data_IF_790041137498
#
_entry.id   IF_790041137498
#
_cell.length_a   1.000
_cell.length_b   1.000
_cell.length_c   1.000
_cell.angle_alpha   90.00
_cell.angle_beta   90.00
_cell.angle_gamma   90.00
#
_symmetry.space_group_name_H-M   'P 1'
#
loop_
_entity.id
_entity.type
_entity.pdbx_description
1 polymer ?
#
# COMPACT_ATOMS: atom_id res chain seq x y z
N UNK A 1 -17.72 -7.17 -14.55
CA UNK A 1 -16.59 -6.36 -14.49
C UNK A 1 -15.45 -6.98 -13.66
N UNK A 2 -14.43 -6.88 -14.31
CA UNK A 2 -13.09 -6.96 -12.87
C UNK A 2 -12.88 -5.71 -12.01
N UNK A 3 -12.45 -6.12 -10.91
CA UNK A 3 -12.10 -4.75 -9.84
C UNK A 3 -11.02 -4.06 -9.97
N UNK A 4 -11.21 -3.07 -10.07
CA UNK A 4 -10.25 -1.99 -10.72
C UNK A 4 -10.21 -0.08 -9.77
N UNK A 5 -9.04 -0.03 -10.08
CA UNK A 5 -8.77 1.68 -9.11
C UNK A 5 -9.29 1.26 -7.43
N UNK A 6 -7.98 0.64 -7.50
CA UNK A 6 -7.25 -0.04 -6.50
C UNK A 6 -6.61 0.63 -5.64
N UNK A 7 -7.17 1.72 -4.19
CA UNK A 7 -5.67 2.19 -3.61
C UNK A 7 -6.25 2.07 -2.27
N UNK A 8 -5.20 2.88 -1.53
CA UNK A 8 -5.32 2.75 0.33
C UNK A 8 -5.16 4.09 0.61
N UNK A 9 -5.97 4.53 1.45
CA UNK A 9 -5.76 5.98 2.42
C UNK A 9 -5.53 5.45 4.02
N UNK A 10 -4.19 5.78 4.49
CA UNK A 10 -3.71 5.87 5.73
C UNK A 10 -5.07 6.60 6.76
N UNK A 11 -5.28 5.98 8.00
CA UNK A 11 -6.31 6.64 8.89
C UNK A 11 -6.16 7.09 9.85
N UNK A 12 -5.33 6.04 10.74
CA UNK A 12 -4.53 5.71 11.86
C UNK A 12 -3.15 5.15 12.14
N UNK A 13 -1.78 5.60 12.63
CA UNK A 13 -0.50 5.02 12.88
C UNK A 13 -0.60 4.38 14.58
N UNK A 14 -0.08 3.86 14.79
CA UNK A 14 0.45 3.33 16.16
C UNK A 14 2.55 3.19 16.16
N UNK A 15 3.19 3.31 15.74
CA UNK A 15 4.46 3.57 16.46
C UNK A 15 4.94 2.89 17.13
N UNK A 16 4.60 2.49 17.96
CA UNK A 16 5.04 1.46 19.28
C UNK A 16 4.83 0.44 18.86
N UNK A 17 3.48 -0.13 17.86
CA UNK A 17 3.08 -1.45 17.69
C UNK A 17 3.73 -1.67 16.47
N UNK A 18 3.76 -0.78 15.50
CA UNK A 18 4.12 -0.90 14.42
C UNK A 18 2.93 -1.62 13.34
N UNK A 19 1.86 -0.36 14.06
CA UNK A 19 0.47 -0.92 13.13
C UNK A 19 -0.05 0.28 12.73
N UNK A 20 -0.63 0.01 11.47
CA UNK A 20 -1.62 0.71 10.37
C UNK A 20 -2.65 0.42 10.62
N UNK A 21 -3.17 1.04 10.42
CA UNK A 21 -4.69 1.11 9.87
C UNK A 21 -5.14 1.86 9.02
N UNK A 22 -5.92 1.47 7.37
CA UNK A 22 -5.93 1.55 6.56
C UNK A 22 -7.68 1.53 5.81
N UNK A 23 -8.06 2.57 4.97
CA UNK A 23 -9.37 1.93 3.90
C UNK A 23 -8.47 1.64 2.59
N UNK A 24 -9.05 0.59 2.08
CA UNK A 24 -8.85 0.16 0.80
C UNK A 24 -10.26 0.51 0.04
N UNK A 25 -10.24 1.11 -0.52
CA UNK A 25 -11.40 1.27 -2.01
C UNK A 25 -11.29 1.23 -2.99
N UNK A 26 -11.87 -0.26 -3.59
CA UNK A 26 -11.76 -0.45 -4.57
C UNK A 26 -12.98 -0.24 -6.16
N UNK A 27 -12.93 -0.20 -6.79
CA UNK A 27 -14.01 0.03 -7.78
C UNK A 27 -14.68 -1.08 -8.75
N UNK A 28 -16.00 -1.89 -8.65
CA UNK A 28 -16.28 -2.86 -8.89
C UNK A 28 -17.96 -2.08 -10.07
N UNK A 29 -17.36 -2.54 -11.44
CA UNK A 29 -18.54 -2.28 -12.16
C UNK A 29 -19.27 -0.51 -11.85
N UNK A 30 -17.98 0.32 -11.80
CA UNK A 30 -18.39 1.64 -11.55
C UNK A 30 -18.80 1.92 -10.08
N UNK A 31 -19.31 0.83 -9.13
CA UNK A 31 -19.55 0.62 -7.53
C UNK A 31 -18.09 1.33 -6.67
N UNK A 32 -17.94 1.96 -6.60
CA UNK A 32 -17.41 2.18 -5.34
C UNK A 32 -17.52 1.24 -3.88
N UNK A 33 -16.78 0.30 -3.50
CA UNK A 33 -16.75 -0.40 -2.17
C UNK A 33 -15.06 0.07 -1.21
N UNK A 34 -15.72 0.27 0.26
CA UNK A 34 -14.33 0.13 0.54
C UNK A 34 -14.55 -0.96 1.80
N UNK A 35 -13.38 -1.30 2.48
CA UNK A 35 -13.04 -1.92 3.85
C UNK A 35 -12.31 -1.22 4.33
N UNK A 36 -11.92 -1.51 5.74
CA UNK A 36 -10.89 -1.47 6.54
C UNK A 36 -9.70 -2.24 7.01
N UNK A 37 -8.71 -1.63 7.01
CA UNK A 37 -7.47 -3.16 6.97
C UNK A 37 -6.43 -2.86 7.78
N UNK A 38 -6.50 -3.58 9.08
CA UNK A 38 -5.01 -3.43 9.72
C UNK A 38 -4.02 -3.83 9.37
N UNK A 39 -3.17 -3.35 9.12
CA UNK A 39 -1.67 -3.72 8.92
C UNK A 39 -0.75 -3.76 9.61
N UNK A 40 0.10 -4.83 10.26
CA UNK A 40 1.40 -4.74 11.07
C UNK A 40 2.85 -5.29 10.38
N UNK A 41 3.70 -3.98 10.49
CA UNK A 41 4.46 -4.54 10.21
C UNK A 41 5.32 -5.67 11.40
N UNK A 42 5.74 -6.54 10.80
CA UNK A 42 6.51 -7.64 11.16
C UNK A 42 8.01 -8.31 10.95
N UNK A 43 9.10 -8.56 11.75
CA UNK A 43 10.02 -9.07 11.91
C UNK A 43 9.99 -10.58 11.43
N UNK A 44 10.04 -11.56 10.99
CA UNK A 44 10.17 -13.17 11.51
C UNK A 44 11.67 -13.48 11.55
N UNK A 45 11.76 -14.39 12.08
CA UNK A 45 13.04 -15.14 12.71
C UNK A 45 13.99 -15.50 12.13
N UNK A 46 15.43 -14.66 11.81
CA UNK A 46 16.01 -15.10 11.02
C UNK A 46 16.49 -13.54 10.03
N UNK A 47 15.31 -12.23 10.14
CA UNK A 47 15.42 -11.30 9.94
C UNK A 47 15.48 -9.98 10.70
N UNK A 48 16.77 -9.06 10.61
CA UNK A 48 17.31 -8.25 11.46
C UNK A 48 16.10 -6.67 11.28
N UNK A 49 15.10 -7.12 9.92
CA UNK A 49 13.78 -6.01 9.32
C UNK A 49 12.66 -6.35 9.36
N UNK A 50 11.55 -5.70 9.58
CA UNK A 50 10.18 -6.16 8.97
C UNK A 50 10.47 -6.27 7.55
N UNK A 51 9.80 -7.42 7.35
CA UNK A 51 9.87 -7.74 6.44
C UNK A 51 8.56 -8.39 5.88
N UNK A 52 8.02 -8.05 6.34
CA UNK A 52 6.55 -8.79 5.90
C UNK A 52 5.41 -7.90 6.77
N UNK A 53 3.94 -7.70 6.47
CA UNK A 53 2.76 -7.15 6.87
C UNK A 53 2.10 -8.46 6.99
N UNK A 54 1.53 -8.10 8.59
CA UNK A 54 0.11 -9.29 9.03
C UNK A 54 -1.13 -8.38 8.31
N UNK A 55 -1.89 -8.72 7.54
CA UNK A 55 -3.27 -7.90 7.14
C UNK A 55 -4.22 -8.16 8.19
N UNK A 56 -5.23 -8.04 8.59
CA UNK A 56 -6.30 -7.88 9.22
C UNK A 56 -7.69 -7.15 8.60
N UNK A 57 -8.93 -7.84 8.04
CA UNK A 57 -9.63 -7.42 8.02
C UNK A 57 -10.71 -6.49 8.63
N UNK A 58 -10.90 -7.33 9.75
CA UNK A 58 -11.67 -6.71 10.95
C UNK A 58 -10.85 -7.51 12.57
N UNK A 59 -11.39 -7.00 13.44
CA UNK A 59 -10.68 -7.73 14.86
C UNK A 59 -11.16 -8.90 14.91
N UNK A 60 -10.43 -10.08 14.72
CA UNK A 60 -10.86 -11.88 15.21
C UNK A 60 -11.04 -12.23 13.63
N UNK A 61 -11.27 -11.66 12.62
CA UNK A 61 -10.47 -11.91 10.99
C UNK A 61 -9.45 -12.99 11.18
N UNK A 62 -9.42 -13.99 9.90
CA UNK A 62 -7.85 -14.67 9.50
C UNK A 62 -6.83 -13.78 9.21
N UNK A 63 -5.72 -13.78 9.89
CA UNK A 63 -4.35 -13.09 9.35
C UNK A 63 -3.89 -13.58 8.04
N UNK A 64 -3.50 -12.56 7.10
CA UNK A 64 -2.75 -13.13 6.13
C UNK A 64 -1.59 -12.43 6.00
N UNK A 65 -0.56 -13.01 5.51
CA UNK A 65 0.82 -12.47 6.13
C UNK A 65 1.71 -12.14 4.25
N UNK A 66 1.94 -11.62 4.37
CA UNK A 66 2.38 -10.50 3.20
C UNK A 66 4.03 -10.66 3.08
N UNK A 67 4.86 -11.24 2.55
CA UNK A 67 6.21 -10.72 2.44
C UNK A 67 5.94 -9.60 1.76
N UNK A 68 6.68 -8.89 2.52
CA UNK A 68 7.82 -7.67 1.21
C UNK A 68 8.68 -7.68 0.58
N UNK A 69 8.30 -8.07 -0.88
CA UNK A 69 9.70 -8.32 -2.27
C UNK A 69 10.85 -7.12 -2.05
N UNK A 70 10.05 -6.31 -2.11
CA UNK A 70 11.30 -4.86 -1.71
C UNK A 70 10.59 -3.47 -2.05
N UNK A 71 10.89 -2.38 -1.27
CA UNK A 71 10.79 -1.49 -1.17
C UNK A 71 11.32 -0.26 -1.40
N UNK A 72 11.13 0.86 -2.03
CA UNK A 72 11.85 1.94 -2.47
C UNK A 72 11.12 3.11 -1.17
N UNK A 73 11.85 3.40 -0.18
CA UNK A 73 11.09 4.01 0.66
C UNK A 73 9.69 5.19 0.31
N UNK A 74 9.20 6.14 0.62
CA UNK A 74 7.81 6.69 -0.06
C UNK A 74 7.47 6.73 -1.62
N UNK A 75 8.22 5.53 -2.24
CA UNK A 75 8.02 5.77 -3.37
C UNK A 75 6.47 4.13 -3.92
N UNK A 76 7.08 3.42 -3.47
CA UNK A 76 6.74 1.93 -3.74
C UNK A 76 7.03 0.80 -2.75
N UNK A 77 6.16 0.07 -3.31
CA UNK A 77 6.43 -1.52 -2.27
C UNK A 77 5.57 -2.75 -3.00
N UNK A 78 6.77 -3.68 -2.99
CA UNK A 78 6.00 -4.95 -3.87
C UNK A 78 5.58 -6.02 -2.73
N UNK A 79 4.51 -6.75 -2.34
CA UNK A 79 4.02 -7.78 -1.33
C UNK A 79 3.87 -8.91 -2.80
N UNK A 80 4.20 -9.78 -1.93
CA UNK A 80 3.37 -11.00 -2.12
C UNK A 80 2.85 -12.04 -1.50
N UNK A 81 1.65 -12.85 -2.59
CA UNK A 81 0.40 -13.61 -1.70
C UNK A 81 0.99 -14.94 -1.73
N UNK A 82 1.96 -14.97 -0.53
CA UNK A 82 1.54 -16.77 -1.18
C UNK A 82 1.25 -18.04 -0.68
N UNK A 83 -0.65 -17.63 -0.01
CA UNK A 83 -1.19 -18.47 0.01
C UNK A 83 -2.56 -18.44 -0.96
N UNK A 84 -2.45 -17.66 -2.26
CA UNK A 84 -3.22 -17.71 -3.18
C UNK A 84 -3.04 -18.74 -4.19
N UNK A 85 -4.14 -19.86 -4.12
CA UNK A 85 -3.95 -21.08 -4.72
C UNK A 85 -2.97 -21.49 -5.50
N UNK A 86 -2.66 -22.97 -5.96
CA UNK A 86 -1.41 -23.59 -6.51
C UNK A 86 -1.60 -23.80 -8.11
N UNK A 87 -2.55 -23.18 -8.38
CA UNK A 87 -2.12 -23.52 -9.76
C UNK A 87 -2.71 -22.44 -11.59
N UNK A 88 -3.12 -20.73 -11.10
CA UNK A 88 -3.04 -19.70 -11.33
C UNK A 88 -2.30 -18.50 -10.40
N UNK A 89 -1.29 -17.90 -10.87
CA UNK A 89 -1.03 -16.51 -10.78
C UNK A 89 -0.56 -16.88 -8.86
N UNK A 90 0.98 -16.64 -8.85
CA UNK A 90 1.41 -16.08 -7.72
C UNK A 90 1.62 -14.46 -7.39
N UNK A 91 0.46 -14.06 -6.97
CA UNK A 91 -0.03 -12.73 -7.26
C UNK A 91 1.12 -11.72 -6.48
N UNK A 92 1.72 -11.09 -7.38
CA UNK A 92 2.19 -9.66 -6.74
C UNK A 92 1.47 -8.43 -6.96
N UNK A 93 1.70 -7.70 -6.24
CA UNK A 93 0.80 -6.67 -6.02
C UNK A 93 2.10 -5.53 -5.88
N UNK A 94 1.97 -4.82 -6.63
CA UNK A 94 3.30 -3.55 -7.22
C UNK A 94 2.18 -2.39 -6.77
N UNK A 95 2.43 -1.82 -5.15
CA UNK A 95 1.93 -0.50 -4.74
C UNK A 95 2.85 1.11 -5.24
N UNK A 96 2.28 1.92 -5.56
CA UNK A 96 3.06 3.12 -5.19
C UNK A 96 2.15 4.22 -5.23
N UNK A 97 3.16 5.17 -4.10
CA UNK A 97 2.41 6.51 -3.47
C UNK A 97 1.88 7.29 -4.57
N UNK A 98 0.94 7.48 -4.05
CA UNK A 98 -0.01 8.81 -4.65
C UNK A 98 0.59 10.18 -5.35
N UNK A 99 1.63 10.55 -4.63
CA UNK A 99 2.07 12.14 -4.74
C UNK A 99 3.36 11.30 -5.61
N UNK A 100 3.44 10.01 -5.59
CA UNK A 100 4.71 9.67 -6.54
C UNK A 100 4.44 8.98 -7.78
N UNK A 101 2.76 9.10 -8.35
CA UNK A 101 2.21 8.79 -9.48
C UNK A 101 2.28 9.80 -10.23
N UNK A 102 1.31 11.01 -9.32
CA UNK A 102 1.02 12.15 -9.71
C UNK A 102 2.30 13.02 -10.20
N UNK A 103 3.62 12.59 -9.96
CA UNK A 103 4.73 13.63 -10.12
C UNK A 103 5.30 12.93 -11.50
N UNK A 104 5.30 11.46 -11.59
CA UNK A 104 5.70 10.82 -12.72
C UNK A 104 4.60 10.74 -13.75
N UNK A 105 3.82 11.69 -14.35
CA UNK A 105 2.56 11.38 -15.33
C UNK A 105 1.71 9.96 -14.95
N UNK A 106 1.16 9.71 -14.08
CA UNK A 106 0.83 8.43 -13.46
C UNK A 106 1.29 7.08 -14.01
N UNK A 107 2.68 7.24 -13.82
CA UNK A 107 3.93 5.91 -14.14
C UNK A 107 4.38 5.54 -12.69
N UNK A 108 4.77 4.52 -12.60
CA UNK A 108 5.16 3.86 -11.23
C UNK A 108 6.81 4.00 -11.81
N UNK A 109 7.29 4.46 -11.17
CA UNK A 109 8.93 4.61 -11.22
C UNK A 109 9.60 3.67 -12.07
N UNK A 110 10.40 3.70 -13.00
CA UNK A 110 11.07 2.79 -13.65
C UNK A 110 12.20 1.52 -13.02
N UNK A 111 12.57 1.96 -11.47
CA UNK A 111 13.30 1.45 -10.59
C UNK A 111 12.01 0.51 -10.40
N UNK A 112 10.96 1.01 -9.63
CA UNK A 112 10.18 -0.09 -9.21
C UNK A 112 9.30 -0.73 -9.89
N UNK A 113 9.20 -0.49 -11.47
CA UNK A 113 8.70 -1.16 -12.43
C UNK A 113 9.88 -2.69 -12.86
N UNK A 114 11.28 -2.71 -12.87
CA UNK A 114 12.35 -3.46 -13.21
C UNK A 114 12.18 -4.16 -12.28
N UNK A 115 11.75 -3.92 -10.87
CA UNK A 115 11.92 -4.85 -9.40
C UNK A 115 10.79 -5.74 -9.41
N UNK A 116 9.49 -5.11 -9.94
CA UNK A 116 8.52 -6.01 -9.77
C UNK A 116 8.28 -7.10 -11.01
N UNK A 117 8.97 -6.45 -12.26
CA UNK A 117 9.86 -7.37 -13.38
C UNK A 117 10.60 -8.33 -13.27
N UNK A 118 11.16 -8.23 -12.34
CA UNK A 118 12.42 -9.46 -12.20
C UNK A 118 11.49 -10.34 -10.92
N UNK A 119 10.94 -9.90 -10.03
CA UNK A 119 10.43 -10.83 -8.64
C UNK A 119 9.04 -11.55 -9.08
N UNK A 120 8.51 -11.00 -9.74
CA UNK A 120 6.97 -11.25 -10.11
C UNK A 120 6.68 -11.86 -11.40
N UNK A 121 5.87 -13.00 -11.99
CA UNK A 121 5.42 -13.56 -13.10
C UNK A 121 5.50 -12.49 -13.85
N UNK A 122 5.08 -13.21 -15.46
CA UNK A 122 5.00 -11.93 -16.57
C UNK A 122 3.65 -12.20 -16.64
N UNK A 123 2.37 -12.02 -15.82
CA UNK A 123 0.99 -11.99 -16.38
C UNK A 123 0.78 -10.92 -15.67
N UNK A 124 0.96 -9.98 -16.61
CA UNK A 124 0.13 -8.57 -15.00
C UNK A 124 -1.32 -7.74 -15.48
N UNK A 125 -1.68 -7.07 -14.85
CA UNK A 125 -2.67 -6.53 -14.63
C UNK A 125 -2.95 -5.30 -14.39
N UNK A 126 -3.30 -4.40 -14.44
CA UNK A 126 -3.39 -2.78 -14.24
C UNK A 126 -4.65 -2.52 -13.62
N UNK A 127 -4.17 -2.40 -12.47
CA UNK A 127 -5.27 -2.10 -11.51
C UNK A 127 -5.37 -0.46 -10.94
N UNK A 128 -4.97 0.23 -11.45
CA UNK A 128 -5.09 1.44 -11.29
C UNK A 128 -4.29 2.26 -12.62
N UNK A 129 -4.98 3.09 -13.06
CA UNK A 129 -4.82 3.84 -14.26
C UNK A 129 -5.11 5.29 -14.23
N UNK A 130 -5.19 6.13 -15.81
CA UNK A 130 -5.23 7.57 -15.18
C UNK A 130 -6.71 7.89 -15.14
N UNK A 131 -7.64 6.86 -15.42
CA UNK A 131 -9.19 6.89 -15.33
C UNK A 131 -9.71 6.87 -14.00
N UNK A 132 -8.67 6.39 -12.64
CA UNK A 132 -8.76 6.12 -11.41
C UNK A 132 -8.64 7.42 -10.31
N UNK A 133 -7.81 8.55 -11.41
CA UNK A 133 -6.97 9.70 -10.84
C UNK A 133 -8.82 10.56 -10.04
N UNK A 134 -9.11 10.85 -11.56
CA UNK A 134 -10.62 11.77 -11.02
C UNK A 134 -11.31 11.26 -10.04
N UNK A 135 -11.72 9.60 -10.28
CA UNK A 135 -12.82 8.83 -8.92
C UNK A 135 -12.04 8.74 -7.38
N UNK A 136 -10.51 8.74 -7.53
CA UNK A 136 -9.88 9.52 -5.85
C UNK A 136 -10.29 10.90 -5.62
N UNK A 137 -10.37 11.72 -6.35
CA UNK A 137 -10.09 13.17 -5.95
C UNK A 137 -12.03 13.62 -5.76
N UNK A 138 -12.78 12.72 -6.57
CA UNK A 138 -14.57 13.29 -6.57
C UNK A 138 -14.73 12.47 -4.81
N UNK A 139 -13.93 11.36 -4.27
CA UNK A 139 -14.19 11.19 -2.71
C UNK A 139 -13.67 11.80 -2.23
N UNK A 140 -13.27 12.86 -1.62
CA UNK A 140 -12.87 14.40 -1.62
C UNK A 140 -12.19 14.02 -0.17
N UNK A 141 -10.46 14.32 -0.53
CA UNK A 141 -9.40 14.25 0.05
C UNK A 141 -7.70 14.53 -0.76
N UNK A 142 -7.67 15.82 -0.57
CA UNK A 142 -6.58 16.88 -0.45
C UNK A 142 -6.17 17.78 0.63
N UNK A 143 -6.27 17.56 1.89
CA UNK A 143 -5.70 18.33 2.71
C UNK A 143 -4.59 17.96 3.10
N UNK A 144 -3.64 18.08 2.58
CA UNK A 144 -1.93 17.96 3.16
C UNK A 144 -2.11 19.10 4.44
N UNK A 145 -2.38 18.61 5.34
CA UNK A 145 -1.23 19.39 6.79
C UNK A 145 -0.88 18.62 7.78
N UNK A 146 0.83 18.26 7.55
CA UNK A 146 1.40 18.05 8.71
C UNK A 146 2.21 19.19 8.98
N UNK A 147 1.75 19.91 9.48
CA UNK A 147 3.11 20.53 9.90
C UNK A 147 3.69 19.98 11.27
N UNK A 148 5.08 19.77 10.94
CA UNK A 148 5.65 19.50 12.22
C UNK A 148 5.83 20.38 13.59
N UNK A 149 4.84 20.16 14.16
CA UNK A 149 5.02 20.44 15.58
C UNK A 149 6.32 20.85 16.27
N UNK A 150 7.27 21.81 16.11
CA UNK A 150 8.49 21.96 16.56
C UNK A 150 8.37 22.88 18.04
N UNK A 151 8.42 21.69 18.62
CA UNK A 151 8.54 22.77 19.96
C UNK A 151 9.45 21.84 20.80
N UNK A 152 10.99 22.43 21.51
CA UNK A 152 11.41 22.71 22.71
C UNK A 152 12.35 23.47 22.90
N UNK A 153 12.45 24.10 23.72
CA UNK A 153 13.29 24.78 24.31
C UNK A 153 14.71 25.65 24.21
N UNK A 154 14.80 26.71 23.99
CA UNK A 154 16.34 27.14 24.17
C UNK A 154 16.09 28.05 25.95
N UNK A 155 17.10 27.21 26.56
CA UNK A 155 17.87 27.62 28.11
C UNK A 155 18.85 28.51 27.84
N UNK A 156 18.93 29.75 27.97
CA UNK A 156 20.06 30.22 27.95
C UNK A 156 20.18 31.29 29.11
N UNK A 157 21.37 30.99 30.42
CA UNK A 157 22.17 31.39 31.18
C UNK A 157 21.61 33.60 31.10
#
# INVERSE_FOLDING_TARGET
GGARCVWMKRLQVNESEKTFLGEVSVYCNDTRRSMNLTLKAMTLEGYNVSTFFSLTEHPGARKEYLPVAYQEPGKCVIVRHPYKYTEMRYACNLWVSLSTLEKNNHTAPKRCIIMYDYLCETTKQEMFGEDCMNKTKESGEITSSTEPRGGTTATSD
#
